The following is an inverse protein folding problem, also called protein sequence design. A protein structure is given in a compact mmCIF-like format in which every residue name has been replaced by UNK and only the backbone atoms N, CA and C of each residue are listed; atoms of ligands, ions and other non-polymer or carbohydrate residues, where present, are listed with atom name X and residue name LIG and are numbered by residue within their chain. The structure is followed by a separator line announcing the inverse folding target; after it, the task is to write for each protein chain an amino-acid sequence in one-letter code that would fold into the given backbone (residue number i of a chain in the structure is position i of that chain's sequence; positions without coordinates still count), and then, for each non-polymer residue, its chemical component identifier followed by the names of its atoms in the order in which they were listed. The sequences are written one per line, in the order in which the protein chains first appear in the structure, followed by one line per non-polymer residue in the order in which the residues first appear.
data_IF_368888674113
#
_entry.id   IF_368888674113
#
_cell.length_a   1.000
_cell.length_b   1.000
_cell.length_c   1.000
_cell.angle_alpha   90.00
_cell.angle_beta   90.00
_cell.angle_gamma   90.00
#
_symmetry.space_group_name_H-M   'P 1'
#
loop_
_entity.id
_entity.type
_entity.pdbx_description
1 polymer ?
#
# COMPACT_ATOMS: atom_id res chain seq x y z
N UNK A 1 -19.45 13.50 -29.71
CA UNK A 1 -20.72 14.14 -29.27
C UNK A 1 -20.40 14.17 -27.73
N UNK A 2 -20.39 13.21 -26.74
CA UNK A 2 -20.27 13.78 -25.45
C UNK A 2 -18.92 14.32 -24.87
N UNK A 3 -17.72 14.07 -25.70
CA UNK A 3 -16.66 14.96 -25.13
C UNK A 3 -16.57 16.15 -25.75
N UNK A 4 -17.75 16.30 -26.30
CA UNK A 4 -17.24 18.18 -26.98
C UNK A 4 -18.63 19.06 -25.98
N UNK A 5 -19.45 17.96 -25.51
CA UNK A 5 -20.57 18.83 -24.23
C UNK A 5 -20.16 18.17 -23.09
N UNK A 6 -19.01 17.59 -22.46
CA UNK A 6 -18.64 17.77 -21.27
C UNK A 6 -17.25 18.18 -20.92
N UNK A 7 -16.87 19.15 -19.40
CA UNK A 7 -16.29 19.14 -19.12
C UNK A 7 -14.69 18.42 -18.68
N UNK A 8 -15.55 17.45 -18.44
CA UNK A 8 -14.23 15.95 -17.98
C UNK A 8 -15.33 14.83 -18.21
N UNK A 9 -14.08 13.59 -18.33
CA UNK A 9 -14.74 11.89 -17.97
C UNK A 9 -14.72 11.61 -16.85
N UNK A 10 -15.56 10.93 -16.34
CA UNK A 10 -15.08 10.15 -14.76
C UNK A 10 -15.77 8.64 -15.39
N UNK A 11 -14.69 7.72 -14.67
CA UNK A 11 -15.33 6.14 -15.02
C UNK A 11 -14.88 5.72 -13.70
N UNK A 12 -16.21 4.93 -13.32
CA UNK A 12 -15.94 4.20 -12.50
C UNK A 12 -15.81 2.56 -12.88
N UNK A 13 -14.55 1.61 -11.83
CA UNK A 13 -15.16 0.72 -12.12
C UNK A 13 -14.79 -0.38 -10.56
N UNK A 14 -16.07 -0.99 -10.38
CA UNK A 14 -16.47 -1.54 -9.42
C UNK A 14 -16.18 -3.17 -9.37
N UNK A 15 -15.81 -3.50 -7.91
CA UNK A 15 -15.68 -4.95 -8.01
C UNK A 15 -16.37 -5.46 -6.16
N UNK A 16 -17.03 -6.64 -6.87
CA UNK A 16 -17.59 -7.32 -5.36
C UNK A 16 -16.41 -7.91 -4.54
N UNK A 17 -16.39 -7.78 -3.20
CA UNK A 17 -15.47 -8.80 -2.63
C UNK A 17 -16.32 -9.87 -2.45
N UNK A 18 -15.90 -10.89 -2.72
CA UNK A 18 -16.33 -12.04 -2.57
C UNK A 18 -16.43 -12.79 -1.17
N UNK A 19 -17.19 -12.92 -0.36
CA UNK A 19 -17.49 -13.66 0.93
C UNK A 19 -17.48 -14.68 0.54
N UNK A 20 -16.89 -16.24 1.30
CA UNK A 20 -16.32 -17.30 1.14
C UNK A 20 -16.07 -17.37 -0.11
N UNK A 21 -15.53 -16.95 -1.07
CA UNK A 21 -14.76 -17.05 -2.25
C UNK A 21 -13.20 -16.18 -2.67
N UNK A 22 -12.55 -16.79 -3.67
CA UNK A 22 -11.06 -16.38 -3.62
C UNK A 22 -11.77 -14.90 -5.20
N UNK A 23 -10.84 -13.66 -5.33
CA UNK A 23 -11.10 -13.26 -6.66
C UNK A 23 -10.51 -13.95 -7.50
N UNK A 24 -11.01 -13.65 -8.49
CA UNK A 24 -11.00 -14.31 -9.94
C UNK A 24 -9.63 -13.56 -10.56
N UNK A 25 -9.02 -14.37 -11.17
CA UNK A 25 -7.98 -13.17 -12.25
C UNK A 25 -8.30 -12.24 -13.24
N UNK A 26 -9.25 -12.92 -14.05
CA UNK A 26 -10.09 -12.66 -15.44
C UNK A 26 -11.49 -12.09 -15.06
N UNK A 27 -11.48 -10.52 -15.22
CA UNK A 27 -12.53 -9.98 -14.82
C UNK A 27 -12.83 -9.29 -13.64
N UNK A 28 -11.88 -9.40 -12.39
CA UNK A 28 -11.92 -8.91 -11.36
C UNK A 28 -10.44 -8.82 -10.81
N UNK A 29 -9.85 -9.44 -10.60
CA UNK A 29 -8.26 -8.68 -10.59
C UNK A 29 -7.47 -8.19 -11.72
N UNK A 30 -7.67 -8.61 -12.79
CA UNK A 30 -7.59 -8.32 -14.28
C UNK A 30 -9.13 -7.37 -14.75
N UNK A 31 -8.69 -5.95 -15.05
CA UNK A 31 -9.93 -5.18 -16.46
C UNK A 31 -10.78 -6.87 -17.62
N UNK A 32 -11.76 -6.66 -17.54
CA UNK A 32 -12.23 -7.31 -18.27
C UNK A 32 -12.07 -6.31 -20.30
N UNK A 33 -11.84 -7.20 -21.01
CA UNK A 33 -11.66 -6.79 -22.37
C UNK A 33 -12.84 -5.34 -22.50
N UNK A 34 -13.72 -5.66 -22.27
CA UNK A 34 -14.55 -4.47 -22.52
C UNK A 34 -14.56 -2.87 -21.47
N UNK A 35 -14.33 -3.54 -20.26
CA UNK A 35 -13.54 -2.01 -19.43
C UNK A 35 -12.29 -1.44 -20.07
N UNK A 36 -11.43 -2.34 -20.51
CA UNK A 36 -10.36 -1.79 -21.03
C UNK A 36 -10.54 -0.91 -22.38
N UNK A 37 -11.71 -1.41 -23.14
CA UNK A 37 -11.66 -0.76 -24.46
C UNK A 37 -12.81 0.52 -24.08
N UNK A 38 -13.55 0.51 -23.17
CA UNK A 38 -14.53 2.03 -22.26
C UNK A 38 -13.41 2.83 -22.22
N UNK A 39 -12.14 2.34 -20.96
CA UNK A 39 -11.40 3.02 -20.86
C UNK A 39 -10.20 3.93 -22.11
N UNK A 40 -9.45 3.26 -23.16
CA UNK A 40 -9.19 3.66 -24.29
C UNK A 40 -10.16 4.17 -24.82
N UNK A 41 -11.34 4.00 -25.38
CA UNK A 41 -11.94 4.83 -26.27
C UNK A 41 -12.23 6.22 -25.75
N UNK A 42 -12.77 6.11 -24.16
CA UNK A 42 -13.21 7.62 -23.35
C UNK A 42 -11.59 8.21 -23.15
N UNK A 43 -10.73 7.19 -23.20
CA UNK A 43 -9.22 8.42 -23.09
C UNK A 43 -9.43 8.94 -24.70
N UNK A 44 -9.16 8.42 -25.52
CA UNK A 44 -8.80 9.03 -27.04
C UNK A 44 -9.74 10.19 -27.33
N UNK A 45 -11.25 9.90 -27.09
CA UNK A 45 -12.33 10.85 -27.32
C UNK A 45 -11.98 12.13 -26.06
N UNK A 46 -11.87 11.70 -25.26
CA UNK A 46 -11.93 13.13 -24.17
C UNK A 46 -10.56 14.01 -24.34
N UNK A 47 -9.60 13.09 -24.18
CA UNK A 47 -8.12 13.31 -24.80
C UNK A 47 -7.78 14.55 -26.13
N UNK A 48 -8.17 13.70 -27.08
CA UNK A 48 -8.47 14.46 -28.07
C UNK A 48 -9.02 16.39 -28.16
N UNK A 49 -10.45 15.97 -27.00
CA UNK A 49 -10.84 17.78 -27.21
C UNK A 49 -10.31 18.41 -25.77
N UNK A 50 -9.05 17.76 -26.08
CA UNK A 50 -8.25 18.72 -24.41
C UNK A 50 -8.89 18.52 -22.91
N UNK A 51 -9.67 17.78 -22.81
CA UNK A 51 -10.46 17.35 -21.55
C UNK A 51 -9.77 16.08 -20.85
N UNK A 52 -10.08 16.35 -19.40
CA UNK A 52 -9.36 15.19 -18.31
C UNK A 52 -10.34 14.09 -18.30
N UNK A 53 -9.68 12.69 -18.42
CA UNK A 53 -10.60 11.59 -17.60
C UNK A 53 -9.78 10.80 -16.66
N UNK A 54 -10.92 10.57 -15.78
CA UNK A 54 -10.42 10.43 -14.22
C UNK A 54 -11.09 9.12 -14.70
N UNK A 55 -10.28 7.91 -13.64
CA UNK A 55 -10.80 6.47 -13.32
C UNK A 55 -10.72 6.57 -12.00
N UNK A 56 -11.93 5.91 -11.39
CA UNK A 56 -12.12 6.02 -9.42
C UNK A 56 -12.11 3.99 -9.88
N UNK A 57 -11.48 3.47 -8.97
CA UNK A 57 -11.44 2.32 -8.34
C UNK A 57 -12.05 2.44 -7.07
N UNK A 58 -13.48 1.56 -7.56
CA UNK A 58 -14.30 1.03 -5.99
C UNK A 58 -13.90 -0.20 -5.81
N UNK A 59 -12.91 -0.71 -5.35
CA UNK A 59 -12.77 -2.14 -5.05
C UNK A 59 -12.23 -2.54 -3.73
N UNK A 60 -12.16 -3.46 -3.07
CA UNK A 60 -12.45 -3.96 -1.49
C UNK A 60 -10.69 -4.38 -1.58
N UNK A 61 -9.97 -4.38 -2.76
CA UNK A 61 -8.67 -5.14 -3.12
C UNK A 61 -7.98 -4.45 -4.06
N UNK A 62 -6.92 -4.57 -4.72
CA UNK A 62 -6.14 -4.33 -5.64
C UNK A 62 -6.22 -5.09 -6.73
N UNK A 63 -6.40 -3.98 -7.94
CA UNK A 63 -6.99 -4.65 -9.02
C UNK A 63 -5.67 -4.10 -9.81
N UNK A 64 -5.45 -4.65 -10.98
CA UNK A 64 -4.43 -4.66 -12.11
C UNK A 64 -4.19 -3.58 -12.68
N UNK A 65 -3.16 -3.01 -12.43
CA UNK A 65 -2.62 -0.95 -12.51
C UNK A 65 -1.93 -0.87 -14.19
N UNK A 66 -0.63 -1.98 -13.86
CA UNK A 66 0.32 -1.43 -15.24
C UNK A 66 0.25 -1.82 -16.18
N UNK A 67 -1.29 -2.20 -16.83
CA UNK A 67 -1.16 -2.69 -18.63
C UNK A 67 -2.23 -0.87 -18.98
N UNK A 68 -2.43 -0.41 -17.99
CA UNK A 68 -3.57 0.31 -18.20
C UNK A 68 -4.04 1.85 -17.50
N UNK A 69 -2.78 2.11 -16.72
CA UNK A 69 -3.19 3.42 -15.36
C UNK A 69 -2.39 4.55 -16.56
N UNK A 70 -1.51 4.41 -17.26
CA UNK A 70 -1.03 5.73 -18.11
C UNK A 70 -1.94 6.00 -19.12
N UNK A 71 -3.09 5.46 -19.30
CA UNK A 71 -4.36 5.64 -20.37
C UNK A 71 -5.18 7.32 -19.79
N UNK A 72 -5.70 7.24 -18.43
CA UNK A 72 -6.38 8.27 -18.16
C UNK A 72 -5.39 9.38 -17.34
N UNK A 73 -6.20 10.64 -17.64
CA UNK A 73 -5.39 11.80 -16.74
C UNK A 73 -5.21 11.35 -15.35
N UNK A 74 -6.24 10.71 -14.44
CA UNK A 74 -5.90 10.94 -13.19
C UNK A 74 -6.49 9.21 -13.20
N UNK A 75 -5.91 8.49 -11.68
CA UNK A 75 -6.83 7.29 -10.99
C UNK A 75 -6.52 7.27 -9.77
N UNK A 76 -8.11 7.14 -9.02
CA UNK A 76 -8.06 7.74 -8.05
C UNK A 76 -8.70 6.16 -7.44
N UNK A 77 -8.19 5.82 -6.48
CA UNK A 77 -8.31 4.35 -5.88
C UNK A 77 -9.20 4.69 -4.20
N UNK A 78 -10.51 4.45 -4.45
CA UNK A 78 -11.12 4.79 -3.29
C UNK A 78 -11.60 3.83 -2.28
N UNK A 79 -11.12 2.14 -2.87
CA UNK A 79 -11.51 1.11 -2.05
C UNK A 79 -12.52 0.84 -1.65
N UNK A 80 -13.16 0.76 -0.41
CA UNK A 80 -14.72 0.92 -0.08
C UNK A 80 -14.81 1.78 1.07
N UNK A 81 -14.98 3.30 -0.25
CA UNK A 81 -15.43 4.52 1.33
C UNK A 81 -16.62 4.32 1.83
N UNK A 82 -17.61 3.65 1.96
CA UNK A 82 -18.65 3.74 2.54
C UNK A 82 -19.67 4.98 2.67
N UNK A 83 -20.61 4.62 3.08
CA UNK A 83 -21.50 5.90 2.86
C UNK A 83 -21.79 6.96 2.51
N UNK A 84 -20.61 8.02 3.14
CA UNK A 84 -20.31 9.29 2.40
C UNK A 84 -19.50 9.01 1.46
N UNK A 85 -19.35 7.89 0.50
CA UNK A 85 -18.45 7.57 -0.65
C UNK A 85 -18.77 8.50 -1.68
N UNK A 86 -19.50 8.87 -1.99
CA UNK A 86 -20.00 9.66 -3.32
C UNK A 86 -19.58 10.99 -3.12
N UNK A 87 -20.02 11.74 -1.84
CA UNK A 87 -19.40 13.18 -1.45
C UNK A 87 -17.85 13.33 -0.90
N UNK A 88 -17.31 12.29 -0.96
CA UNK A 88 -15.83 12.31 -0.50
C UNK A 88 -14.94 12.54 -1.67
N UNK A 89 -15.59 11.05 -2.61
CA UNK A 89 -14.96 11.48 -3.91
C UNK A 89 -15.37 12.70 -5.15
N UNK A 90 -16.62 13.62 -5.13
CA UNK A 90 -16.91 14.71 -5.10
C UNK A 90 -15.97 15.94 -4.78
N UNK A 91 -15.52 15.97 -3.28
CA UNK A 91 -15.09 16.90 -2.76
C UNK A 91 -13.41 16.46 -3.12
N UNK A 92 -12.96 15.57 -3.41
CA UNK A 92 -11.47 15.55 -4.21
C UNK A 92 -11.59 16.21 -5.53
N UNK A 93 -12.46 15.07 -6.17
CA UNK A 93 -12.27 15.43 -7.63
C UNK A 93 -12.72 16.95 -8.09
N UNK A 94 -13.36 17.58 -7.55
CA UNK A 94 -13.67 19.31 -7.64
C UNK A 94 -12.11 19.94 -7.08
N UNK A 95 -11.56 19.42 -6.13
CA UNK A 95 -10.28 19.98 -5.87
C UNK A 95 -11.10 20.92 -4.35
N UNK A 96 -11.65 20.77 -3.63
CA UNK A 96 -12.86 20.98 -2.27
C UNK A 96 -11.71 20.74 -1.04
N UNK A 97 -11.71 19.34 -1.22
CA UNK A 97 -10.57 18.61 -0.78
C UNK A 97 -9.38 17.94 -1.63
N UNK A 98 -8.09 18.29 -0.72
CA UNK A 98 -6.76 17.70 -1.07
C UNK A 98 -6.31 16.07 -0.80
N UNK A 99 -6.57 15.15 -1.69
CA UNK A 99 -6.18 13.85 -0.95
C UNK A 99 -4.83 13.70 -0.48
N UNK A 100 -4.97 12.97 0.86
CA UNK A 100 -4.32 12.58 1.43
C UNK A 100 -4.03 11.19 1.95
N UNK A 101 -4.91 9.92 1.49
CA UNK A 101 -4.45 8.87 1.39
C UNK A 101 -2.97 8.41 0.89
N UNK A 102 -2.89 6.85 1.72
CA UNK A 102 -1.60 6.34 1.26
C UNK A 102 -2.04 4.97 0.83
N UNK A 103 -1.48 4.49 -0.25
CA UNK A 103 -1.51 3.16 -0.35
C UNK A 103 -1.13 1.86 0.83
N UNK A 104 -1.63 1.68 1.58
CA UNK A 104 -1.47 0.40 2.69
C UNK A 104 -1.33 -1.32 1.98
N UNK A 105 -0.89 -1.02 0.72
CA UNK A 105 -0.43 -2.13 0.20
C UNK A 105 0.51 -1.91 -1.61
N UNK A 106 1.16 -2.54 -1.85
CA UNK A 106 2.18 -2.51 -2.91
C UNK A 106 1.33 -3.22 -4.27
N UNK A 107 1.45 -2.83 -5.07
CA UNK A 107 0.65 -2.77 -6.61
C UNK A 107 1.62 -3.84 -7.43
N UNK A 108 1.70 -4.64 -7.65
CA UNK A 108 2.60 -5.55 -8.12
C UNK A 108 2.58 -5.27 -9.89
N UNK A 109 3.40 -5.01 -10.90
CA UNK A 109 3.09 -4.98 -12.13
C UNK A 109 2.45 -6.15 -12.52
N UNK A 110 2.58 -7.59 -12.27
CA UNK A 110 2.59 -8.86 -12.60
C UNK A 110 2.12 -9.73 -11.61
N UNK A 111 0.84 -9.84 -11.22
CA UNK A 111 0.31 -11.22 -10.11
C UNK A 111 1.30 -12.38 -9.59
N UNK A 112 2.06 -12.53 -11.04
CA UNK A 112 3.64 -13.72 -10.48
C UNK A 112 4.41 -13.13 -9.90
N UNK A 113 4.37 -12.13 -9.50
CA UNK A 113 5.24 -11.60 -9.20
C UNK A 113 5.17 -11.50 -7.12
N UNK A 114 4.44 -11.97 -6.99
CA UNK A 114 3.84 -12.52 -5.39
C UNK A 114 4.05 -13.52 -5.37
N UNK A 115 4.97 -13.81 -4.44
CA UNK A 115 5.65 -15.01 -3.77
C UNK A 115 4.19 -16.30 -3.64
N UNK A 116 3.38 -15.50 -2.81
CA UNK A 116 2.06 -16.51 -2.23
C UNK A 116 1.07 -16.72 -3.87
N UNK A 117 1.41 -16.10 -4.60
CA UNK A 117 0.63 -17.07 -5.78
C UNK A 117 0.23 -18.01 -6.20
N UNK A 118 1.90 -18.71 -6.15
CA UNK A 118 1.79 -20.18 -6.91
C UNK A 118 1.05 -21.14 -5.66
N UNK A 119 1.18 -20.77 -4.46
CA UNK A 119 0.20 -21.25 -2.98
C UNK A 119 -0.86 -20.69 -2.91
N UNK A 120 -1.80 -20.33 -3.28
CA UNK A 120 -2.90 -19.81 -2.75
C UNK A 120 -4.05 -20.09 -4.01
N UNK A 121 -5.22 -20.68 -3.79
CA UNK A 121 -6.29 -21.50 -4.82
C UNK A 121 -6.96 -20.87 -5.02
N UNK A 122 -6.49 -20.36 -6.48
CA UNK A 122 -7.50 -19.34 -7.11
C UNK A 122 -9.10 -20.15 -7.52
N UNK A 123 -9.17 -21.00 -7.67
CA UNK A 123 -10.94 -21.24 -8.00
C UNK A 123 -11.05 -21.83 -6.93
N UNK A 124 -12.59 -21.45 -7.02
CA UNK A 124 -13.87 -22.35 -6.02
C UNK A 124 -13.93 -23.83 -5.85
N UNK A 125 -13.53 -23.92 -3.96
CA UNK A 125 -13.70 -25.31 -3.60
C UNK A 125 -14.62 -25.61 -3.32
N UNK A 126 -15.71 -26.29 -4.12
CA UNK A 126 -17.40 -26.19 -3.31
C UNK A 126 -17.22 -26.03 -2.09
N UNK A 127 -17.72 -25.39 -1.04
CA UNK A 127 -17.68 -25.90 0.35
C UNK A 127 -18.95 -26.67 0.49
N UNK A 128 -18.85 -27.81 0.65
CA UNK A 128 -20.02 -28.60 1.49
C UNK A 128 -21.50 -28.73 1.51
N UNK A 129 -21.30 -27.51 1.97
CA UNK A 129 -22.62 -26.38 2.31
C UNK A 129 -23.45 -26.01 1.01
N UNK A 130 -22.86 -25.63 0.57
CA UNK A 130 -23.45 -25.16 -1.15
C UNK A 130 -24.20 -26.35 -1.90
N UNK A 131 -23.62 -27.66 -1.48
CA UNK A 131 -24.40 -28.85 -2.30
C UNK A 131 -25.46 -29.29 -1.57
N UNK A 132 -25.95 -29.21 -0.41
CA UNK A 132 -27.04 -28.69 0.25
C UNK A 132 -28.28 -28.38 -0.44
N UNK A 133 -27.60 -26.85 -0.67
CA UNK A 133 -29.09 -26.35 -1.60
C UNK A 133 -29.05 -25.96 -2.93
N UNK A 134 -28.61 -27.74 -3.42
CA UNK A 134 -28.68 -28.04 -4.76
C UNK A 134 -27.95 -27.29 -5.79
N UNK A 135 -26.97 -26.97 -5.76
CA UNK A 135 -25.66 -26.53 -7.25
C UNK A 135 -25.07 -27.59 -7.15
N UNK A 136 -24.65 -28.08 -8.58
CA UNK A 136 -23.91 -29.10 -8.91
C UNK A 136 -22.30 -29.13 -8.47
N UNK A 137 -21.84 -30.01 -7.45
CA UNK A 137 -20.51 -30.00 -7.13
C UNK A 137 -19.73 -30.32 -8.73
N UNK A 138 -19.03 -28.79 -8.72
CA UNK A 138 -17.34 -29.02 -9.97
C UNK A 138 -16.50 -30.31 -9.50
N UNK A 139 -16.17 -31.26 -9.77
CA UNK A 139 -15.37 -32.26 -9.85
C UNK A 139 -14.06 -31.19 -9.39
N UNK A 140 -13.16 -31.69 -8.38
CA UNK A 140 -12.13 -31.30 -8.43
C UNK A 140 -11.25 -31.56 -9.43
N UNK A 141 -10.38 -30.49 -9.00
CA UNK A 141 -9.32 -30.83 -10.68
C UNK A 141 -8.27 -31.58 -9.98
N UNK A 142 -8.27 -32.54 -10.80
CA UNK A 142 -6.77 -33.60 -9.94
C UNK A 142 -5.25 -33.14 -9.82
N UNK A 143 -5.03 -32.09 -10.27
CA UNK A 143 -3.87 -31.61 -10.29
C UNK A 143 -3.68 -29.92 -9.30
N UNK A 144 -4.17 -29.73 -8.02
CA UNK A 144 -3.76 -28.91 -7.51
C UNK A 144 -3.30 -29.20 -6.32
N UNK A 145 -2.03 -28.54 -6.41
CA UNK A 145 -1.65 -28.64 -4.92
C UNK A 145 -2.34 -27.64 -4.22
N UNK A 146 -2.26 -28.27 -2.53
CA UNK A 146 -2.96 -27.48 -1.22
C UNK A 146 -4.48 -27.53 -1.48
N UNK A 147 -4.93 -28.12 -2.00
CA UNK A 147 -6.83 -28.58 -2.07
C UNK A 147 -7.31 -28.51 0.00
N UNK A 148 -6.50 -28.72 0.84
CA UNK A 148 -6.66 -28.65 2.13
C UNK A 148 -6.18 -27.99 2.78
N UNK A 149 -4.85 -27.19 2.93
CA UNK A 149 -4.09 -26.48 3.02
C UNK A 149 -3.15 -25.59 2.88
N UNK A 150 -3.35 -24.03 3.09
CA UNK A 150 -2.21 -23.53 2.04
C UNK A 150 -1.02 -23.35 2.83
N UNK A 151 0.13 -23.40 2.00
CA UNK A 151 1.92 -22.96 2.60
C UNK A 151 1.56 -21.59 2.21
N UNK A 152 2.51 -21.21 3.76
CA UNK A 152 3.04 -19.95 3.29
C UNK A 152 4.84 -19.29 3.42
N UNK A 153 4.97 -20.27 1.85
CA UNK A 153 6.47 -19.96 1.55
C UNK A 153 7.16 -18.81 1.64
N UNK A 154 6.64 -17.48 1.31
CA UNK A 154 6.97 -15.96 1.58
C UNK A 154 7.59 -16.16 3.25
N UNK A 155 7.28 -16.35 3.98
CA UNK A 155 7.73 -16.05 5.42
C UNK A 155 7.52 -14.87 6.19
N UNK A 156 8.36 -14.11 6.04
CA UNK A 156 8.45 -13.11 6.44
C UNK A 156 8.18 -11.33 5.30
N UNK A 157 8.65 -12.31 3.95
CA UNK A 157 8.90 -11.54 2.54
C UNK A 157 7.30 -11.32 2.07
N UNK A 158 6.47 -10.58 2.63
CA UNK A 158 5.21 -10.14 1.93
C UNK A 158 4.90 -8.50 1.98
N UNK A 159 4.28 -8.30 0.95
CA UNK A 159 4.38 -7.30 0.32
C UNK A 159 5.68 -6.34 0.01
N UNK A 160 5.69 -5.05 0.74
CA UNK A 160 6.39 -3.94 0.20
C UNK A 160 7.89 -4.84 0.99
N UNK A 161 7.67 -5.31 1.98
CA UNK A 161 9.29 -6.42 2.47
C UNK A 161 9.95 -7.18 1.57
N UNK A 162 8.61 -7.96 0.48
CA UNK A 162 9.32 -8.79 -0.75
C UNK A 162 9.93 -7.71 -2.00
N UNK A 163 8.74 -7.03 -2.11
CA UNK A 163 8.97 -6.25 -3.51
C UNK A 163 10.66 -5.23 -3.43
N UNK A 164 10.73 -4.81 -2.15
CA UNK A 164 11.64 -3.91 -1.45
C UNK A 164 13.59 -4.76 -1.30
N UNK A 165 12.79 -5.91 -0.72
CA UNK A 165 13.81 -6.24 -0.24
C UNK A 165 14.65 -7.47 -2.04
N UNK A 166 14.01 -7.53 -2.90
CA UNK A 166 14.21 -8.14 -4.29
C UNK A 166 14.05 -7.13 -5.29
N UNK A 167 13.95 -6.19 -4.84
CA UNK A 167 14.59 -4.76 -5.82
C UNK A 167 13.27 -5.35 -7.05
N UNK A 168 12.09 -5.89 -7.18
CA UNK A 168 11.14 -6.31 -7.81
C UNK A 168 10.42 -4.92 -8.26
N UNK A 169 10.11 -5.26 -9.34
CA UNK A 169 9.08 -3.90 -10.11
C UNK A 169 7.38 -3.69 -9.87
N UNK A 170 6.86 -2.45 -9.10
CA UNK A 170 6.03 -2.49 -8.58
C UNK A 170 5.41 -1.23 -9.71
N UNK A 171 3.99 -1.56 -9.87
CA UNK A 171 3.60 -0.39 -10.50
C UNK A 171 3.04 1.01 -9.32
N UNK A 172 2.61 0.59 -8.25
CA UNK A 172 2.86 1.07 -7.27
C UNK A 172 3.27 0.79 -5.81
N UNK A 173 4.24 1.27 -5.17
CA UNK A 173 4.65 0.88 -3.84
C UNK A 173 4.11 0.84 -2.63
N UNK A 174 4.07 0.42 -1.58
CA UNK A 174 3.41 0.55 -0.39
C UNK A 174 3.91 1.96 0.22
N UNK A 175 2.67 2.71 0.78
CA UNK A 175 2.54 4.01 1.26
C UNK A 175 2.42 5.01 -0.19
N UNK A 176 2.25 4.43 -1.31
CA UNK A 176 2.34 5.77 -2.38
C UNK A 176 1.05 6.19 -2.16
N UNK A 177 0.80 7.62 -2.73
CA UNK A 177 -0.41 8.74 -3.06
C UNK A 177 0.55 10.11 -2.91
N UNK A 178 -0.65 10.52 -4.44
CA UNK A 178 -0.25 11.52 -4.32
C UNK A 178 -1.11 13.07 -3.74
N UNK A 179 -1.11 14.66 -3.84
CA UNK A 179 -1.08 15.10 -3.21
C UNK A 179 -1.65 16.39 -4.30
N UNK A 180 -2.50 17.35 -4.00
CA UNK A 180 -2.69 18.71 -4.89
C UNK A 180 -1.38 19.83 -4.49
N UNK A 181 -0.59 19.57 -3.54
CA UNK A 181 0.71 20.50 -3.36
C UNK A 181 1.98 19.66 -3.48
N UNK A 182 3.17 19.80 -2.95
CA UNK A 182 4.33 19.38 -2.58
C UNK A 182 4.35 19.79 -1.12
N UNK A 183 5.26 18.94 -0.25
CA UNK A 183 5.98 18.77 0.95
C UNK A 183 7.41 19.17 1.06
N UNK A 184 7.75 19.46 1.26
CA UNK A 184 9.16 19.40 1.61
C UNK A 184 9.61 18.80 2.99
N UNK A 185 10.59 18.37 3.66
CA UNK A 185 11.34 17.74 4.57
C UNK A 185 12.23 18.12 5.14
N UNK A 186 12.48 18.56 6.06
CA UNK A 186 13.77 19.11 7.00
C UNK A 186 14.36 17.97 7.31
N UNK A 187 15.85 18.30 8.04
CA UNK A 187 16.74 17.11 8.31
C UNK A 187 15.97 16.95 9.96
N UNK A 188 15.41 15.58 9.76
CA UNK A 188 14.77 15.03 11.11
C UNK A 188 16.14 15.16 12.50
N UNK A 189 15.64 15.79 13.54
CA UNK A 189 16.32 15.07 14.66
C UNK A 189 15.80 14.12 15.24
N UNK A 190 17.12 13.35 15.73
CA UNK A 190 16.65 11.47 16.25
C UNK A 190 17.55 11.58 17.55
N UNK A 191 16.60 11.06 18.46
CA UNK A 191 16.81 10.83 20.20
C UNK A 191 16.70 9.37 19.94
N UNK A 192 18.17 8.46 20.16
CA UNK A 192 18.11 7.25 20.94
C UNK A 192 17.57 7.80 22.56
N UNK A 193 16.55 7.03 22.91
CA UNK A 193 16.32 6.63 24.69
C UNK A 193 15.99 5.23 24.89
N UNK A 194 16.41 4.83 26.17
CA UNK A 194 16.20 3.44 26.71
C UNK A 194 15.14 2.34 26.04
N UNK A 195 14.07 2.68 25.94
CA UNK A 195 13.03 2.30 25.09
C UNK A 195 12.43 3.13 23.85
N UNK A 196 13.12 3.89 23.06
CA UNK A 196 12.58 4.27 22.08
C UNK A 196 13.54 4.61 21.34
N UNK A 197 12.92 4.88 20.30
CA UNK A 197 13.44 5.97 19.46
C UNK A 197 12.28 7.58 19.24
N UNK A 198 12.92 8.59 19.43
CA UNK A 198 12.19 9.77 19.01
C UNK A 198 12.51 10.52 17.99
N UNK A 199 11.58 10.56 16.48
CA UNK A 199 12.24 11.04 15.46
C UNK A 199 11.17 12.45 15.39
N UNK A 200 11.87 13.79 15.06
CA UNK A 200 11.19 14.82 14.85
C UNK A 200 11.56 15.25 13.80
N UNK A 201 10.54 15.96 12.50
CA UNK A 201 10.70 16.33 11.32
C UNK A 201 9.79 17.53 11.31
N UNK A 202 10.18 18.09 10.19
CA UNK A 202 9.84 19.64 9.72
C UNK A 202 9.14 19.40 8.89
N UNK A 203 7.70 19.62 8.31
CA UNK A 203 7.29 19.45 6.98
C UNK A 203 6.33 21.20 6.74
N UNK A 204 7.44 21.11 5.07
CA UNK A 204 7.02 22.31 5.08
C UNK A 204 6.12 22.35 3.87
N UNK A 205 4.83 22.83 3.02
CA UNK A 205 3.95 23.10 2.61
C UNK A 205 4.88 23.63 1.27
N UNK A 206 5.51 23.66 -0.13
CA UNK A 206 5.84 24.17 -0.67
C UNK A 206 4.90 24.73 -1.80
N UNK A 207 4.06 23.92 -1.74
CA UNK A 207 3.00 24.23 -3.22
C UNK A 207 1.99 25.44 -2.74
N UNK A 208 0.96 25.53 -3.86
CA UNK A 208 -0.21 26.42 -3.60
C UNK A 208 -1.33 25.90 -3.29
N UNK A 209 -1.40 24.96 -2.55
CA UNK A 209 -2.93 23.92 -2.28
C UNK A 209 -2.55 23.97 -0.93
N UNK A 210 -3.41 24.36 0.63
CA UNK A 210 -3.57 23.56 1.73
C UNK A 210 -3.40 22.03 1.43
N UNK A 211 -2.56 21.12 2.41
CA UNK A 211 -2.72 19.23 2.53
C UNK A 211 -2.17 19.08 3.51
N UNK A 212 -2.25 18.09 3.50
CA UNK A 212 -1.76 17.22 4.76
C UNK A 212 -0.53 16.20 4.42
N UNK A 213 0.17 16.23 5.20
CA UNK A 213 1.52 14.83 4.66
C UNK A 213 1.29 13.80 5.65
N UNK A 214 1.96 11.99 4.80
CA UNK A 214 1.69 11.09 6.05
C UNK A 214 3.80 10.83 5.97
N UNK A 215 3.88 11.38 6.84
CA UNK A 215 5.02 10.74 6.74
C UNK A 215 5.70 9.48 7.32
N UNK A 216 6.44 8.75 7.27
CA UNK A 216 6.55 7.43 6.97
C UNK A 216 8.18 6.52 7.37
N UNK A 217 8.17 6.49 8.54
CA UNK A 217 9.44 5.76 8.74
C UNK A 217 9.78 4.22 9.01
N UNK A 218 10.79 4.32 8.11
CA UNK A 218 11.02 2.84 7.87
C UNK A 218 12.77 2.62 8.63
N UNK A 219 12.41 1.32 9.15
CA UNK A 219 14.08 1.02 9.41
C UNK A 219 14.66 0.02 8.74
N UNK A 220 15.73 -0.01 8.51
CA UNK A 220 16.90 -0.85 7.59
C UNK A 220 17.41 -1.85 9.42
N UNK A 221 16.80 -3.06 9.69
CA UNK A 221 17.74 -3.71 10.98
C UNK A 221 19.40 -3.79 10.47
N UNK A 222 19.86 -4.10 11.87
CA UNK A 222 21.58 -4.21 11.11
C UNK A 222 21.28 -5.69 10.98
N UNK A 223 22.25 -6.75 10.90
CA UNK A 223 22.43 -7.93 10.62
C UNK A 223 22.65 -8.77 11.65
N UNK A 224 21.97 -9.70 12.02
CA UNK A 224 21.69 -10.33 13.35
C UNK A 224 21.01 -12.13 13.19
N UNK A 225 20.44 -12.44 14.01
CA UNK A 225 20.27 -13.89 14.68
C UNK A 225 19.41 -14.25 13.60
N UNK A 226 18.36 -13.56 13.27
CA UNK A 226 17.08 -13.58 12.40
C UNK A 226 17.54 -13.05 10.71
N UNK A 227 16.46 -13.38 9.81
CA UNK A 227 16.17 -12.93 8.65
C UNK A 227 15.61 -11.73 8.76
N UNK A 228 16.17 -10.73 7.97
CA UNK A 228 15.09 -9.50 8.11
C UNK A 228 15.05 -9.20 6.73
N UNK A 229 13.83 -8.46 6.44
CA UNK A 229 13.89 -7.81 4.57
C UNK A 229 14.27 -6.43 5.04
N UNK A 230 14.89 -5.85 3.74
CA UNK A 230 15.41 -4.76 3.36
C UNK A 230 15.03 -3.71 4.26
N UNK A 231 13.64 -3.31 4.82
CA UNK A 231 13.28 -2.47 5.92
C UNK A 231 12.26 -2.67 6.02
N UNK A 232 11.73 -1.92 7.22
CA UNK A 232 10.03 -2.23 7.61
C UNK A 232 9.25 -0.96 8.09
N UNK A 233 8.38 -0.66 8.19
CA UNK A 233 7.63 0.71 8.62
C UNK A 233 7.49 0.71 10.17
N UNK A 234 8.18 1.34 10.99
CA UNK A 234 8.23 1.20 11.94
C UNK A 234 7.31 2.12 12.79
N UNK A 235 6.83 2.96 12.05
CA UNK A 235 6.16 4.39 12.60
C UNK A 235 5.46 5.81 11.37
N UNK A 236 4.63 6.09 11.60
CA UNK A 236 4.53 7.14 10.89
C UNK A 236 3.24 8.28 11.66
N UNK A 237 3.18 9.53 11.11
CA UNK A 237 2.29 10.48 11.38
C UNK A 237 1.79 11.14 10.23
N UNK A 238 0.61 11.69 10.26
CA UNK A 238 0.20 12.26 9.80
C UNK A 238 -0.20 13.78 10.34
N UNK A 239 0.48 14.53 9.35
CA UNK A 239 -0.03 15.98 9.71
C UNK A 239 -1.05 17.17 9.90
N UNK A 240 -1.23 18.26 10.32
CA UNK A 240 -2.38 18.70 10.71
C UNK A 240 -2.21 19.24 9.07
N UNK A 241 -3.53 19.94 8.74
CA UNK A 241 -3.61 20.60 7.70
C UNK A 241 -2.62 21.93 7.44
N UNK A 242 -1.64 22.09 6.33
CA UNK A 242 -0.51 22.90 6.15
C UNK A 242 -1.05 23.99 4.90
N UNK A 243 -1.34 24.93 5.22
CA UNK A 243 -1.09 26.20 4.42
C UNK A 243 -0.25 25.90 3.03
N UNK A 244 -0.04 26.96 2.03
CA UNK A 244 1.07 27.27 1.19
C UNK A 244 2.08 28.15 2.02
N UNK A 245 3.28 27.72 1.54
CA UNK A 245 4.28 28.25 2.57
C UNK A 245 4.14 28.11 4.42
N UNK A 246 3.26 27.76 4.74
CA UNK A 246 3.17 27.02 6.21
C UNK A 246 4.35 25.79 6.01
N UNK A 247 4.61 25.76 7.63
CA UNK A 247 4.92 24.26 8.18
C UNK A 247 4.42 23.97 9.15
N UNK A 248 4.78 22.29 9.72
CA UNK A 248 4.35 22.17 11.24
C UNK A 248 5.47 20.78 11.31
N UNK A 249 5.96 21.22 12.82
CA UNK A 249 6.73 19.64 13.36
C UNK A 249 5.77 18.33 13.89
N UNK A 250 6.09 17.42 13.03
CA UNK A 250 5.68 16.26 13.46
C UNK A 250 6.52 15.50 14.76
N UNK A 251 6.03 14.28 15.29
CA UNK A 251 6.50 14.09 16.06
C UNK A 251 6.20 12.43 15.75
N UNK A 252 7.63 11.25 15.68
CA UNK A 252 7.07 9.83 15.34
C UNK A 252 7.74 9.09 16.55
N UNK A 253 7.45 8.43 17.46
CA UNK A 253 7.75 7.42 18.37
C UNK A 253 7.84 6.08 17.68
N UNK A 254 8.90 4.75 18.26
CA UNK A 254 9.46 4.08 17.34
C UNK A 254 9.87 2.99 18.74
N UNK A 255 8.75 2.45 19.68
CA UNK A 255 8.99 1.88 20.38
C UNK A 255 10.20 0.85 20.75
N UNK A 256 11.40 0.71 21.07
CA UNK A 256 12.55 -0.32 20.89
C UNK A 256 11.89 -1.24 20.48
N UNK A 257 11.12 -2.60 21.29
CA UNK A 257 10.64 -3.83 20.90
C UNK A 257 9.86 -3.63 19.49
N UNK A 258 9.73 -2.78 18.84
CA UNK A 258 9.51 -2.88 17.66
C UNK A 258 10.14 -3.25 16.86
N UNK A 259 11.98 -2.78 17.02
CA UNK A 259 12.87 -3.60 16.29
C UNK A 259 13.10 -4.54 16.38
N UNK A 260 12.31 -5.80 17.16
CA UNK A 260 12.62 -6.90 17.54
C UNK A 260 12.09 -8.22 16.32
N UNK A 261 13.09 -9.25 16.25
CA UNK A 261 12.60 -10.24 14.88
C UNK A 261 12.71 -11.63 16.42
N UNK A 262 11.50 -12.49 15.52
CA UNK A 262 11.48 -13.42 16.50
C UNK A 262 12.65 -14.39 16.11
N UNK A 263 13.29 -15.21 17.04
CA UNK A 263 14.45 -15.77 17.09
C UNK A 263 13.87 -17.41 17.53
N UNK A 264 13.69 -18.56 16.78
CA UNK A 264 12.98 -20.13 17.37
C UNK A 264 13.75 -20.21 18.10
N UNK A 265 13.53 -20.75 19.68
CA UNK A 265 14.34 -21.27 20.56
C UNK A 265 14.97 -20.09 21.74
N UNK A 266 14.68 -18.93 21.09
CA UNK A 266 15.34 -17.45 21.70
C UNK A 266 14.20 -16.71 22.11
N UNK A 267 13.18 -16.40 21.36
CA UNK A 267 12.34 -15.46 21.71
C UNK A 267 12.31 -13.96 20.88
N UNK A 268 11.70 -13.36 21.05
CA UNK A 268 12.12 -11.93 20.56
C UNK A 268 12.99 -11.30 20.96
N UNK A 269 13.82 -11.36 19.78
CA UNK A 269 15.29 -10.36 19.80
C UNK A 269 15.45 -9.26 18.69
N UNK A 270 15.74 -7.97 19.69
CA UNK A 270 16.57 -6.59 19.08
C UNK A 270 17.94 -7.10 18.76
N UNK A 271 18.28 -7.27 17.79
CA UNK A 271 19.82 -7.16 17.39
C UNK A 271 20.41 -6.11 17.62
N UNK A 272 21.83 -6.50 18.31
CA UNK A 272 22.66 -5.10 18.48
C UNK A 272 23.42 -5.06 17.24
N UNK A 273 23.26 -3.33 17.15
CA UNK A 273 24.29 -2.86 15.88
C UNK A 273 23.72 -1.77 15.45
N UNK A 274 24.54 -1.46 14.31
CA UNK A 274 23.64 -0.07 13.37
C UNK A 274 22.77 -0.51 12.61
N UNK A 275 21.68 0.58 12.67
CA UNK A 275 20.68 0.59 12.06
C UNK A 275 20.48 1.60 11.21
N UNK A 276 19.29 1.89 9.96
CA UNK A 276 19.26 3.02 9.46
C UNK A 276 17.82 3.52 9.55
N UNK A 277 17.89 4.38 9.42
CA UNK A 277 16.40 5.36 9.74
C UNK A 277 15.94 6.01 7.97
N UNK A 278 14.50 5.15 7.58
CA UNK A 278 14.83 5.76 6.32
C UNK A 278 13.31 6.76 6.37
N UNK A 279 13.30 8.08 6.24
CA UNK A 279 11.96 8.59 6.14
C UNK A 279 11.76 9.37 4.84
N UNK A 280 10.08 9.10 4.70
CA UNK A 280 9.56 9.33 2.99
C UNK A 280 8.03 9.50 3.16
N UNK A 281 7.72 9.71 2.36
CA UNK A 281 6.09 9.66 1.76
C UNK A 281 5.42 8.56 1.17
N UNK A 282 6.58 7.39 1.06
CA UNK A 282 6.32 5.81 0.39
C UNK A 282 7.36 4.72 0.89
N UNK A 283 7.59 3.54 0.71
CA UNK A 283 8.75 2.46 0.06
C UNK A 283 9.69 2.91 -0.16
N UNK A 284 9.21 3.77 -1.35
CA UNK A 284 10.44 3.69 -2.56
C UNK A 284 10.28 5.51 -2.76
N UNK A 285 9.85 6.46 -1.94
CA UNK A 285 10.33 8.01 -2.31
C UNK A 285 10.32 8.31 -0.75
N UNK A 286 11.77 8.12 -0.26
CA UNK A 286 12.34 8.50 0.79
C UNK A 286 12.93 9.58 0.49
N UNK A 287 13.31 10.45 1.63
CA UNK A 287 13.85 11.70 1.94
C UNK A 287 14.71 11.87 2.25
N UNK A 288 14.95 11.33 3.74
CA UNK A 288 15.99 11.55 4.58
C UNK A 288 16.36 9.69 4.76
N UNK A 289 17.95 9.64 5.15
CA UNK A 289 17.96 8.44 5.38
C UNK A 289 18.95 8.77 6.75
N UNK A 290 19.14 8.28 8.16
CA UNK A 290 20.01 8.53 8.98
C UNK A 290 20.18 7.23 10.16
N UNK A 291 21.71 7.09 9.80
CA UNK A 291 22.87 6.09 10.39
C UNK A 291 21.88 6.17 12.63
N UNK A 292 21.94 5.24 12.86
CA UNK A 292 20.99 4.56 14.56
C UNK A 292 22.67 4.21 14.97
N UNK A 293 23.95 4.81 15.37
CA UNK A 293 24.68 3.70 15.77
C UNK A 293 24.36 3.31 17.14
N UNK A 294 24.78 1.99 17.59
CA UNK A 294 24.66 1.45 19.08
C UNK A 294 23.53 1.14 19.29
N UNK A 295 22.21 0.61 18.95
CA UNK A 295 21.20 0.10 19.19
C UNK A 295 21.61 -1.29 20.08
N UNK A 296 21.10 -1.38 21.48
CA UNK A 296 21.58 -2.25 22.29
C UNK A 296 20.77 -3.66 22.38
N UNK A 297 21.52 -4.89 22.25
CA UNK A 297 20.68 -5.68 21.82
C UNK A 297 19.99 -6.34 22.55
N UNK A 298 18.75 -6.60 22.70
CA UNK A 298 17.78 -7.01 24.16
C UNK A 298 17.23 -8.43 23.69
N UNK A 299 16.98 -9.56 24.98
CA UNK A 299 15.97 -10.29 24.50
C UNK A 299 14.57 -9.93 25.21
N UNK A 300 13.29 -9.88 24.59
CA UNK A 300 12.17 -9.30 24.87
C UNK A 300 11.57 -10.48 25.85
N UNK A 301 10.40 -10.24 26.77
CA UNK A 301 9.57 -11.04 27.63
C UNK A 301 8.87 -12.07 26.24
N UNK A 302 8.36 -12.87 26.37
CA UNK A 302 7.43 -13.98 25.69
C UNK A 302 6.95 -13.26 24.86
N UNK A 303 6.00 -12.45 25.01
CA UNK A 303 5.01 -11.43 24.33
C UNK A 303 5.32 -10.57 23.73
N UNK A 304 6.74 -10.25 23.58
CA UNK A 304 7.56 -9.28 22.68
C UNK A 304 7.50 -8.24 23.30
N UNK A 305 6.96 -7.59 24.34
CA UNK A 305 6.80 -5.75 24.64
C UNK A 305 7.83 -5.83 25.99
N UNK A 306 8.10 -4.24 25.43
CA UNK A 306 8.90 -3.99 26.57
C UNK A 306 7.99 -3.65 27.91
N UNK A 307 8.43 -3.86 29.12
CA UNK A 307 7.18 -3.12 30.16
C UNK A 307 6.96 -1.98 30.50
#
# INVERSE_FOLDING_TARGET
RSAVENQAAIITIGRRTGEFTDRKIEGDYLLTEKEKALIGNVCKAFQYAGKPVIVVLNVGGIVETASWSDLPDALLLALMPGQEGGRALADIISGKENPCGRLPVTIPVHLEDLMSHKNFPLEEVPVKWLSMIGKKEKKPVADRPNIDYTIYEEGIYVGYRDFDSHQKKVAYPFGYGLSYTSFLYSQPEVRLEADRIVVRCRISNSGARAGREVVQAYVCAAEGMADKPYQELKGFAKTPRIGPGESCEIQIIIPMDRLSSYVPGTGWVVDPGEYTLRIGSSSRNIQQEIRLPGIPGLILPPDGRLP
#
